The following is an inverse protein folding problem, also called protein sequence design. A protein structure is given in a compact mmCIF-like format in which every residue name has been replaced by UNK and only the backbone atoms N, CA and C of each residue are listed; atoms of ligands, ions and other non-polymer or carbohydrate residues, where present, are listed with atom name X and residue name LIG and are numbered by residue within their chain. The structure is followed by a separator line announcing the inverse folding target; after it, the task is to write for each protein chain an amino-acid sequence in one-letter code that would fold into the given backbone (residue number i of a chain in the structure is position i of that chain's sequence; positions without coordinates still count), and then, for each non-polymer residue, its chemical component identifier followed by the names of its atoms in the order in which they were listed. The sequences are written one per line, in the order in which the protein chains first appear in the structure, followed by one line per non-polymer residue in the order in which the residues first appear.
data_IF_540974948618
#
_entry.id   IF_540974948618
#
_cell.length_a   1.000
_cell.length_b   1.000
_cell.length_c   1.000
_cell.angle_alpha   90.00
_cell.angle_beta   90.00
_cell.angle_gamma   90.00
#
_symmetry.space_group_name_H-M   'P 1'
#
loop_
_entity.id
_entity.type
_entity.pdbx_description
1 polymer ?
#
# COMPACT_ATOMS: atom_id res chain seq x y z
N UNK A 1 -66.60 15.73 58.00
CA UNK A 1 -67.69 14.74 58.46
C UNK A 1 -67.21 13.26 57.30
N UNK A 2 -66.75 12.57 57.71
CA UNK A 2 -67.03 11.00 58.38
C UNK A 2 -67.80 10.27 57.49
N UNK A 3 -67.90 9.22 57.56
CA UNK A 3 -67.04 7.96 58.40
C UNK A 3 -67.19 6.72 57.07
N UNK A 4 -66.31 6.31 56.35
CA UNK A 4 -66.07 4.88 56.85
C UNK A 4 -67.24 3.75 55.74
N UNK A 5 -66.85 2.55 55.00
CA UNK A 5 -66.39 1.48 55.64
C UNK A 5 -66.55 0.78 53.49
N UNK A 6 -65.00 0.02 54.11
CA UNK A 6 -64.99 -1.29 53.13
C UNK A 6 -63.22 -1.79 53.47
N UNK A 7 -62.96 -2.75 54.04
CA UNK A 7 -62.08 -3.46 54.80
C UNK A 7 -62.36 -4.52 53.97
N UNK A 8 -60.60 -5.01 53.57
CA UNK A 8 -60.40 -6.24 53.50
C UNK A 8 -60.56 -7.34 52.37
N UNK A 9 -59.51 -7.04 51.42
CA UNK A 9 -59.64 -8.92 50.90
C UNK A 9 -58.08 -8.33 50.76
N UNK A 10 -57.16 -10.00 50.84
CA UNK A 10 -56.31 -10.51 49.99
C UNK A 10 -54.89 -9.94 49.57
N UNK A 11 -53.85 -9.81 50.57
CA UNK A 11 -52.39 -9.88 50.31
C UNK A 11 -52.24 -11.05 49.48
N UNK A 12 -52.32 -10.85 48.36
CA UNK A 12 -51.95 -12.39 47.47
C UNK A 12 -50.34 -12.34 47.82
N UNK A 13 -50.05 -12.90 48.39
CA UNK A 13 -48.50 -13.97 48.02
C UNK A 13 -47.50 -13.79 46.78
N UNK A 14 -47.04 -12.73 47.20
CA UNK A 14 -45.39 -12.83 46.12
C UNK A 14 -44.53 -13.90 46.26
N UNK A 15 -44.42 -15.10 45.95
CA UNK A 15 -43.36 -15.45 46.32
C UNK A 15 -42.62 -15.22 44.95
N UNK A 16 -41.30 -15.07 45.13
CA UNK A 16 -40.27 -14.75 44.10
C UNK A 16 -39.94 -16.19 43.91
N UNK A 17 -40.65 -16.75 42.82
CA UNK A 17 -39.59 -17.64 41.99
C UNK A 17 -38.02 -17.79 41.95
N UNK A 18 -37.23 -17.86 43.20
CA UNK A 18 -35.84 -17.54 42.51
C UNK A 18 -35.66 -19.25 41.86
N UNK A 19 -35.57 -18.65 40.95
CA UNK A 19 -34.65 -19.31 39.43
C UNK A 19 -33.37 -19.64 40.31
N UNK A 20 -33.03 -20.26 40.65
CA UNK A 20 -31.70 -20.73 40.34
C UNK A 20 -30.87 -21.52 39.13
N UNK A 21 -30.69 -20.33 38.51
CA UNK A 21 -29.93 -20.62 36.87
C UNK A 21 -28.86 -21.16 38.08
N UNK A 22 -28.94 -23.10 37.13
CA UNK A 22 -27.42 -23.42 37.37
C UNK A 22 -26.86 -22.88 36.18
N UNK A 23 -25.61 -22.23 37.00
CA UNK A 23 -24.46 -21.71 35.91
C UNK A 23 -23.83 -23.47 35.90
N UNK A 24 -24.02 -23.65 34.52
CA UNK A 24 -23.59 -25.11 33.67
C UNK A 24 -21.91 -25.08 33.95
N UNK A 25 -21.07 -24.16 34.09
CA UNK A 25 -19.82 -24.11 34.40
C UNK A 25 -18.96 -23.88 33.38
N UNK A 26 -20.06 -24.25 31.99
CA UNK A 26 -19.29 -23.94 30.59
C UNK A 26 -19.33 -22.50 30.02
N UNK A 27 -18.08 -21.91 30.20
CA UNK A 27 -17.61 -21.20 29.89
C UNK A 27 -17.75 -21.48 28.41
N UNK A 28 -18.13 -21.01 27.51
CA UNK A 28 -17.96 -21.01 25.72
C UNK A 28 -16.51 -21.44 25.25
N UNK A 29 -15.92 -22.73 25.44
CA UNK A 29 -15.01 -22.73 24.54
C UNK A 29 -14.78 -22.40 23.29
N UNK A 30 -14.18 -20.88 23.53
CA UNK A 30 -13.75 -20.13 22.65
C UNK A 30 -12.66 -21.42 21.21
N UNK A 31 -13.41 -21.46 20.19
CA UNK A 31 -12.75 -22.42 19.13
C UNK A 31 -11.65 -21.30 19.31
N UNK A 32 -10.39 -22.69 19.40
CA UNK A 32 -9.12 -21.92 18.79
C UNK A 32 -8.74 -22.29 17.16
N UNK A 33 -8.79 -21.21 16.85
CA UNK A 33 -8.89 -21.33 14.83
C UNK A 33 -7.69 -22.82 14.67
N UNK A 34 -7.74 -23.07 14.05
CA UNK A 34 -6.76 -24.56 13.49
C UNK A 34 -5.50 -23.46 12.73
N UNK A 35 -4.51 -23.81 13.65
CA UNK A 35 -3.22 -23.35 12.93
C UNK A 35 -2.75 -23.80 11.92
N UNK A 36 -2.94 -22.95 10.92
CA UNK A 36 -2.17 -22.60 9.56
C UNK A 36 -0.52 -22.16 9.25
N UNK A 37 0.22 -22.22 8.47
CA UNK A 37 1.59 -22.19 8.17
C UNK A 37 1.91 -20.75 7.86
N UNK A 38 0.69 -19.96 7.44
CA UNK A 38 0.82 -18.33 6.88
C UNK A 38 0.94 -17.85 8.79
N UNK A 39 0.09 -18.36 9.45
CA UNK A 39 -0.33 -17.73 10.58
C UNK A 39 1.34 -17.36 11.45
N UNK A 40 2.17 -18.18 11.43
CA UNK A 40 4.16 -17.74 11.80
C UNK A 40 4.20 -16.29 11.63
N UNK A 41 3.19 -16.04 9.99
CA UNK A 41 4.20 -14.30 9.81
C UNK A 41 2.85 -13.36 10.07
N UNK A 42 1.54 -13.93 9.45
CA UNK A 42 0.71 -12.72 9.79
C UNK A 42 -0.88 -13.76 10.01
N UNK A 43 -1.77 -13.31 10.56
CA UNK A 43 -2.79 -13.87 11.04
C UNK A 43 -4.02 -14.24 9.79
N UNK A 44 -3.68 -13.24 8.90
CA UNK A 44 -4.42 -13.35 7.49
C UNK A 44 -3.53 -13.83 6.37
N UNK A 45 -3.97 -14.49 5.77
CA UNK A 45 -3.63 -15.10 4.80
C UNK A 45 -3.29 -14.47 3.97
N UNK A 46 -2.31 -13.93 3.08
CA UNK A 46 -1.78 -13.03 1.85
C UNK A 46 -1.37 -11.93 2.23
N UNK A 47 -1.87 -11.18 3.07
CA UNK A 47 -0.78 -10.24 3.89
C UNK A 47 0.71 -10.50 4.32
N UNK A 48 1.82 -9.74 3.92
CA UNK A 48 3.09 -9.76 3.74
C UNK A 48 3.49 -9.99 5.38
N UNK A 49 4.40 -10.94 6.18
CA UNK A 49 4.49 -10.74 7.50
C UNK A 49 5.17 -9.44 8.17
N UNK A 50 4.55 -9.23 9.12
CA UNK A 50 4.70 -7.99 10.08
C UNK A 50 3.90 -7.18 10.05
N UNK A 51 3.10 -7.00 9.00
CA UNK A 51 2.37 -5.71 8.15
C UNK A 51 1.22 -5.69 9.25
N UNK A 52 0.62 -4.72 9.27
CA UNK A 52 -0.90 -4.04 9.55
C UNK A 52 -1.14 -4.32 8.56
N UNK A 53 -2.20 -5.28 8.26
CA UNK A 53 -3.08 -5.94 7.16
C UNK A 53 -4.56 -6.26 7.64
N UNK A 54 -5.48 -6.18 7.01
CA UNK A 54 -6.94 -6.37 6.95
C UNK A 54 -7.30 -7.74 6.27
N UNK A 55 -7.81 -8.80 6.36
CA UNK A 55 -7.95 -9.86 5.83
C UNK A 55 -8.67 -9.26 4.47
N UNK A 56 -9.24 -8.71 4.47
CA UNK A 56 -9.78 -8.44 2.46
C UNK A 56 -8.53 -7.50 1.94
N UNK A 57 -7.91 -6.96 2.52
CA UNK A 57 -6.06 -6.86 1.52
C UNK A 57 -5.12 -8.01 1.46
N UNK A 58 -5.22 -8.96 2.08
CA UNK A 58 -4.65 -10.00 2.33
C UNK A 58 -5.04 -11.16 1.25
N UNK A 59 -6.55 -11.36 1.14
CA UNK A 59 -7.13 -12.37 0.12
C UNK A 59 -7.12 -11.36 -1.48
N UNK A 60 -7.29 -10.17 -1.63
CA UNK A 60 -6.53 -9.70 -2.73
C UNK A 60 -5.13 -9.77 -3.21
N UNK A 61 -3.82 -9.40 -2.34
CA UNK A 61 -2.84 -9.66 -2.44
C UNK A 61 -2.75 -11.03 -2.96
N UNK A 62 -3.20 -12.22 -2.35
CA UNK A 62 -3.03 -13.68 -2.77
C UNK A 62 -3.41 -13.94 -3.89
N UNK A 63 -4.97 -12.98 -4.40
CA UNK A 63 -5.42 -13.72 -5.62
C UNK A 63 -4.82 -13.02 -6.50
N UNK A 64 -3.84 -11.45 -6.19
CA UNK A 64 -2.90 -10.94 -7.36
C UNK A 64 -2.11 -12.11 -7.64
N UNK A 65 -1.03 -12.48 -6.66
CA UNK A 65 -0.29 -13.33 -6.87
C UNK A 65 -0.65 -14.49 -7.56
N UNK A 66 -1.60 -15.18 -7.37
CA UNK A 66 -2.34 -16.82 -7.62
C UNK A 66 -2.42 -16.20 -9.08
N UNK A 67 -2.80 -14.48 -9.82
CA UNK A 67 -2.74 -14.41 -11.07
C UNK A 67 -2.06 -14.34 -11.89
N UNK A 68 -0.91 -14.37 -10.93
CA UNK A 68 0.90 -14.02 -11.73
C UNK A 68 1.00 -15.42 -12.09
N UNK A 69 0.56 -16.71 -11.06
CA UNK A 69 1.33 -17.77 -11.31
C UNK A 69 0.52 -18.31 -12.81
N UNK A 70 -0.57 -18.03 -13.26
CA UNK A 70 -1.42 -18.47 -14.34
C UNK A 70 -0.29 -18.12 -16.00
N UNK A 71 0.32 -16.43 -15.54
CA UNK A 71 1.67 -16.33 -16.99
C UNK A 71 0.97 -16.12 -18.09
N UNK A 72 -0.42 -15.56 -17.96
CA UNK A 72 -1.44 -15.04 -18.80
C UNK A 72 -1.68 -13.50 -18.63
N UNK A 73 -0.49 -12.89 -19.44
CA UNK A 73 -0.81 -11.22 -19.50
C UNK A 73 -2.40 -11.06 -19.48
N UNK A 74 -3.15 -11.57 -20.37
CA UNK A 74 -4.73 -11.25 -20.00
C UNK A 74 -5.46 -11.28 -18.58
N UNK A 75 -5.30 -12.66 -17.94
CA UNK A 75 -6.09 -11.89 -16.73
C UNK A 75 -5.32 -11.34 -15.30
N UNK A 76 -3.86 -11.30 -16.09
CA UNK A 76 -3.13 -9.95 -14.88
C UNK A 76 -3.72 -8.70 -15.15
N UNK A 77 -4.09 -8.48 -16.65
CA UNK A 77 -4.86 -7.30 -17.15
C UNK A 77 -6.40 -7.06 -16.46
N UNK A 78 -6.78 -8.32 -16.66
CA UNK A 78 -8.70 -8.20 -16.03
C UNK A 78 -8.15 -8.01 -14.88
N UNK A 79 -7.55 -8.45 -13.70
CA UNK A 79 -7.68 -8.42 -12.62
C UNK A 79 -6.98 -6.96 -11.93
N UNK A 80 -5.91 -6.38 -12.81
CA UNK A 80 -5.73 -5.00 -12.43
C UNK A 80 -6.50 -4.29 -12.91
N UNK A 81 -7.56 -4.23 -13.52
CA UNK A 81 -8.74 -3.30 -14.05
C UNK A 81 -9.56 -3.28 -12.83
N UNK A 82 -9.93 -4.43 -12.19
CA UNK A 82 -11.07 -4.54 -10.80
C UNK A 82 -10.63 -4.14 -10.02
N UNK A 83 -8.84 -4.29 -9.30
CA UNK A 83 -8.58 -4.53 -7.82
C UNK A 83 -7.55 -3.97 -7.55
N UNK A 84 -6.89 -3.42 -8.94
CA UNK A 84 -5.37 -2.84 -9.44
C UNK A 84 -4.37 -3.90 -8.68
N UNK A 85 -3.05 -3.28 -9.04
CA UNK A 85 -1.56 -4.12 -8.24
C UNK A 85 -0.94 -3.57 -6.79
N UNK A 86 -0.28 -4.16 -6.24
CA UNK A 86 0.22 -4.01 -4.94
C UNK A 86 1.68 -2.87 -5.14
N UNK A 87 1.40 -1.85 -5.14
CA UNK A 87 2.55 -0.79 -5.26
C UNK A 87 2.61 0.04 -3.60
N UNK A 88 4.23 -0.41 -3.79
CA UNK A 88 4.93 -0.01 -2.67
C UNK A 88 5.10 1.60 -2.05
N UNK A 89 4.97 2.05 -1.42
CA UNK A 89 4.97 3.96 -1.13
C UNK A 89 5.18 4.05 0.23
N UNK A 90 5.16 5.03 0.86
CA UNK A 90 5.53 5.74 2.18
C UNK A 90 4.11 6.25 2.86
N UNK A 91 3.96 5.98 4.02
CA UNK A 91 2.86 6.34 4.71
C UNK A 91 3.04 7.44 5.58
N UNK A 92 2.25 8.38 6.15
CA UNK A 92 2.26 8.98 7.94
C UNK A 92 1.41 7.70 8.60
N UNK A 93 1.49 7.98 9.72
CA UNK A 93 0.50 6.94 10.54
C UNK A 93 -0.63 6.77 10.42
N UNK A 94 -1.16 5.79 10.39
CA UNK A 94 -2.72 5.38 9.70
C UNK A 94 -3.18 4.65 10.95
N UNK A 95 -4.59 5.41 11.62
CA UNK A 95 -5.20 4.08 12.37
C UNK A 95 -6.88 4.57 11.89
N UNK A 96 -7.62 4.11 11.94
CA UNK A 96 -7.36 2.52 11.37
C UNK A 96 -6.91 1.82 10.38
N UNK A 97 -5.84 0.66 9.81
CA UNK A 97 -5.61 0.50 8.80
C UNK A 97 -6.99 0.34 7.58
N UNK A 98 -7.15 0.67 6.53
CA UNK A 98 -7.91 0.36 5.98
C UNK A 98 -8.09 -0.78 4.72
N UNK A 99 -9.27 -1.32 4.18
CA UNK A 99 -9.27 -1.93 3.12
C UNK A 99 -8.42 -1.43 1.75
N UNK A 100 -7.20 -2.59 1.50
CA UNK A 100 -6.43 -2.44 0.13
C UNK A 100 -5.40 -1.71 1.14
N UNK A 101 -4.63 -1.53 2.03
CA UNK A 101 -3.54 -0.91 2.81
C UNK A 101 -3.11 -2.00 3.36
N UNK A 102 -1.76 -2.41 3.39
CA UNK A 102 -0.45 -3.13 4.31
C UNK A 102 0.18 -1.92 5.03
N UNK A 103 0.25 -1.93 6.23
CA UNK A 103 1.46 -0.73 6.57
C UNK A 103 2.58 -1.75 7.73
N UNK A 104 3.98 -1.24 7.50
CA UNK A 104 4.71 -1.54 8.31
C UNK A 104 5.85 -0.62 8.99
N UNK A 105 6.37 -0.63 10.14
CA UNK A 105 7.43 0.96 10.79
C UNK A 105 8.21 0.47 9.87
N UNK A 106 8.96 2.09 9.56
CA UNK A 106 10.19 1.90 8.69
C UNK A 106 11.50 1.21 9.78
N UNK A 107 12.42 0.70 8.95
CA UNK A 107 13.23 0.01 9.65
C UNK A 107 14.60 1.28 9.91
N UNK A 108 14.26 2.31 8.62
CA UNK A 108 15.35 3.50 8.87
C UNK A 108 14.94 4.63 10.16
N UNK A 109 15.69 4.99 10.45
CA UNK A 109 15.87 5.72 11.86
C UNK A 109 15.16 7.17 11.83
N UNK A 110 15.80 7.40 10.47
CA UNK A 110 15.37 9.22 10.16
C UNK A 110 14.10 8.91 10.01
N UNK A 111 13.20 8.04 10.10
CA UNK A 111 11.56 7.58 9.76
C UNK A 111 10.65 7.77 10.99
N UNK A 112 11.68 7.08 12.36
CA UNK A 112 11.58 7.06 13.47
C UNK A 112 11.10 8.02 14.74
N UNK A 113 10.97 9.69 14.38
CA UNK A 113 11.36 10.92 14.78
C UNK A 113 9.68 10.64 15.60
N UNK A 114 9.64 11.00 16.44
CA UNK A 114 8.95 10.92 17.52
C UNK A 114 7.35 11.79 17.09
N UNK A 115 7.52 12.86 16.49
CA UNK A 115 6.39 13.39 15.93
C UNK A 115 6.07 13.26 14.47
N UNK A 116 6.87 12.58 13.60
CA UNK A 116 6.89 12.89 12.06
C UNK A 116 7.54 11.25 11.52
N UNK A 117 6.61 9.89 12.35
CA UNK A 117 6.65 8.86 11.79
C UNK A 117 6.32 8.73 10.47
N UNK A 118 7.27 7.97 9.51
CA UNK A 118 6.96 7.34 8.33
C UNK A 118 7.23 5.80 8.13
N UNK A 119 6.08 5.18 7.50
CA UNK A 119 5.91 4.36 7.59
C UNK A 119 5.94 3.46 6.07
N UNK A 120 6.10 2.32 5.92
CA UNK A 120 6.51 1.57 4.96
C UNK A 120 4.80 1.19 4.91
N UNK A 121 4.13 1.22 3.40
CA UNK A 121 2.85 1.08 2.79
C UNK A 121 3.14 0.46 1.59
N UNK A 122 2.11 -0.75 1.66
CA UNK A 122 1.92 -1.08 0.18
C UNK A 122 0.35 -1.29 -0.25
N UNK A 123 -0.15 -0.63 -1.26
CA UNK A 123 -1.45 -0.21 -1.75
C UNK A 123 -1.62 -1.15 -2.81
N UNK A 124 -3.01 -1.69 -3.19
CA UNK A 124 -3.61 -1.92 -3.97
C UNK A 124 -4.18 -0.97 -5.08
N UNK A 125 -3.45 -0.43 -6.53
CA UNK A 125 -4.16 0.94 -7.23
C UNK A 125 -3.94 0.32 -8.38
N UNK A 126 -5.05 0.99 -9.08
CA UNK A 126 -5.18 1.54 -10.67
C UNK A 126 -4.18 2.78 -11.26
N UNK A 127 -4.05 3.68 -10.11
CA UNK A 127 -3.68 5.20 -10.67
C UNK A 127 -3.20 5.61 -9.06
N UNK A 128 -1.66 5.96 -9.37
CA UNK A 128 -1.29 7.05 -8.11
C UNK A 128 -1.88 8.06 -7.99
N UNK A 129 -2.37 9.15 -8.37
CA UNK A 129 -3.37 10.41 -8.36
C UNK A 129 -4.58 10.10 -7.50
N UNK A 130 -5.29 8.58 -7.77
CA UNK A 130 -6.47 8.46 -6.46
C UNK A 130 -6.00 8.70 -5.18
N UNK A 131 -4.63 7.98 -5.26
CA UNK A 131 -4.11 8.14 -3.80
C UNK A 131 -3.79 9.01 -2.98
N UNK A 132 -3.42 10.08 -4.27
CA UNK A 132 -2.89 11.51 -3.92
C UNK A 132 -3.78 12.49 -2.89
N UNK A 133 -4.80 11.52 -2.65
CA UNK A 133 -6.59 12.02 -2.26
C UNK A 133 -6.10 11.74 -0.88
N UNK A 134 -5.87 10.54 -0.73
CA UNK A 134 -5.36 10.04 0.71
C UNK A 134 -4.36 10.67 1.68
N UNK A 135 -4.72 11.71 2.20
CA UNK A 135 -3.70 12.56 3.08
C UNK A 135 -2.16 12.06 3.71
N UNK A 136 -2.66 11.04 4.13
CA UNK A 136 -1.55 9.47 5.06
C UNK A 136 -0.42 8.58 3.98
N UNK A 137 -0.76 9.00 2.50
CA UNK A 137 -0.17 8.62 1.71
C UNK A 137 0.59 9.32 0.98
N UNK A 138 2.19 8.76 1.10
CA UNK A 138 3.33 9.96 0.31
C UNK A 138 3.63 9.05 -0.48
N UNK A 139 3.04 9.80 -1.62
CA UNK A 139 3.96 9.04 -3.43
C UNK A 139 5.14 9.83 -3.76
N UNK A 140 6.13 9.31 -3.87
CA UNK A 140 7.31 9.57 -4.20
C UNK A 140 6.88 9.95 -5.69
N UNK A 141 7.61 10.90 -5.98
CA UNK A 141 8.13 11.60 -7.87
C UNK A 141 9.26 11.37 -8.15
N UNK A 142 9.84 10.90 -9.21
CA UNK A 142 10.67 11.10 -10.27
C UNK A 142 10.51 11.97 -11.50
N UNK A 143 11.72 13.28 -11.62
CA UNK A 143 11.79 14.22 -12.67
C UNK A 143 12.39 13.54 -13.97
N UNK A 144 11.43 13.55 -14.42
CA UNK A 144 12.80 13.07 -16.02
C UNK A 144 12.23 14.71 -16.48
N UNK A 145 14.09 14.68 -17.39
CA UNK A 145 14.20 15.82 -17.98
C UNK A 145 13.64 15.40 -19.60
N UNK A 146 12.94 16.51 -20.15
CA UNK A 146 12.19 16.14 -21.40
C UNK A 146 13.59 17.03 -22.78
N UNK A 147 13.73 18.40 -21.86
CA UNK A 147 15.19 19.18 -22.70
C UNK A 147 15.60 19.79 -21.50
N UNK A 148 16.37 20.59 -21.94
CA UNK A 148 17.28 21.28 -21.38
C UNK A 148 16.62 22.63 -20.70
N UNK A 149 15.46 22.62 -20.36
CA UNK A 149 14.55 23.31 -19.36
C UNK A 149 13.46 22.81 -19.03
N UNK A 150 12.60 21.55 -19.60
CA UNK A 150 11.50 20.77 -19.63
C UNK A 150 11.89 19.94 -18.65
N UNK A 151 10.97 19.83 -17.20
CA UNK A 151 10.46 18.56 -16.70
C UNK A 151 9.17 18.07 -16.62
N UNK A 152 9.09 17.09 -16.25
CA UNK A 152 8.26 16.32 -16.24
C UNK A 152 8.36 15.10 -14.77
N UNK A 153 6.94 15.04 -14.13
CA UNK A 153 6.87 14.38 -12.69
C UNK A 153 5.91 13.19 -13.31
N UNK A 154 6.57 11.86 -12.76
CA UNK A 154 6.15 11.06 -12.46
C UNK A 154 5.54 9.99 -11.38
N UNK A 155 4.71 9.90 -10.66
CA UNK A 155 4.35 8.64 -9.65
C UNK A 155 5.86 7.57 -9.46
N UNK A 156 5.83 8.02 -8.20
CA UNK A 156 7.14 6.38 -8.60
C UNK A 156 6.59 5.50 -7.13
N UNK A 157 6.67 4.13 -7.12
CA UNK A 157 6.85 3.43 -6.09
C UNK A 157 8.05 3.70 -5.36
N UNK A 158 7.88 3.30 -4.23
CA UNK A 158 8.90 3.74 -3.13
C UNK A 158 10.08 2.03 -3.67
N UNK A 159 11.20 2.90 -3.35
CA UNK A 159 12.85 2.24 -3.50
C UNK A 159 12.68 1.18 -5.20
N UNK A 160 12.02 1.76 -6.00
CA UNK A 160 12.21 1.36 -7.46
C UNK A 160 12.27 2.18 -8.09
N UNK A 161 13.07 2.18 -9.15
CA UNK A 161 12.86 2.59 -10.73
C UNK A 161 13.17 1.80 -11.61
N UNK A 162 12.39 2.83 -12.80
CA UNK A 162 11.97 2.55 -14.09
C UNK A 162 13.04 1.64 -14.80
N UNK A 163 12.74 0.56 -15.40
CA UNK A 163 13.76 -0.47 -16.17
C UNK A 163 13.90 0.45 -17.76
N UNK A 164 13.08 1.10 -18.08
CA UNK A 164 12.81 2.22 -19.74
C UNK A 164 11.70 2.79 -19.51
N UNK A 165 11.29 3.56 -20.97
CA UNK A 165 10.73 4.79 -21.01
C UNK A 165 9.91 4.56 -22.33
N UNK A 166 8.83 4.31 -22.28
CA UNK A 166 8.07 3.65 -23.23
C UNK A 166 6.09 4.69 -23.40
N UNK A 167 6.47 5.08 -24.60
CA UNK A 167 5.12 5.97 -24.57
C UNK A 167 4.78 7.09 -23.82
N UNK A 168 5.50 7.33 -23.42
CA UNK A 168 5.97 8.93 -22.25
C UNK A 168 5.43 7.86 -21.11
N UNK A 169 5.18 6.69 -21.05
CA UNK A 169 5.51 5.96 -19.51
C UNK A 169 6.98 5.66 -18.98
N UNK A 170 6.73 5.37 -17.86
CA UNK A 170 7.56 4.73 -17.08
C UNK A 170 7.66 3.33 -16.86
N UNK A 171 8.72 2.55 -17.34
CA UNK A 171 8.37 0.39 -17.33
C UNK A 171 8.81 0.98 -15.84
N UNK A 172 8.33 0.01 -15.17
CA UNK A 172 9.04 -1.16 -14.11
C UNK A 172 8.82 -2.65 -14.23
N UNK A 173 9.36 -3.21 -13.60
CA UNK A 173 9.73 -4.69 -13.11
C UNK A 173 9.31 -5.03 -11.63
N UNK A 174 8.37 -5.79 -11.43
CA UNK A 174 8.25 -5.96 -9.52
C UNK A 174 8.30 -7.38 -9.78
N UNK A 175 8.73 -8.00 -8.17
CA UNK A 175 8.63 -9.44 -7.82
C UNK A 175 7.73 -9.18 -6.80
N UNK A 176 6.69 -10.83 -6.88
CA UNK A 176 6.03 -10.40 -5.70
C UNK A 176 6.05 -12.28 -5.28
N UNK A 177 7.19 -12.57 -4.35
CA UNK A 177 7.01 -14.13 -4.05
C UNK A 177 7.68 -15.00 -5.13
N UNK A 178 8.41 -14.59 -5.86
CA UNK A 178 8.88 -14.94 -6.84
C UNK A 178 7.95 -14.76 -8.36
N UNK A 179 7.03 -14.25 -8.28
CA UNK A 179 6.37 -13.89 -9.84
C UNK A 179 6.92 -12.62 -9.92
N UNK A 180 7.17 -12.27 -11.16
CA UNK A 180 7.28 -11.42 -11.82
C UNK A 180 6.69 -11.04 -12.85
N UNK A 181 6.36 -9.55 -12.67
CA UNK A 181 5.42 -8.92 -13.64
C UNK A 181 6.05 -7.95 -14.17
N UNK A 182 5.48 -6.58 -14.88
CA UNK A 182 5.80 -5.39 -15.34
C UNK A 182 4.51 -4.73 -15.77
N UNK A 183 5.04 -3.16 -15.55
CA UNK A 183 3.77 -2.14 -15.48
C UNK A 183 4.17 -0.99 -15.76
N UNK A 184 3.11 -0.51 -16.16
CA UNK A 184 3.82 1.27 -16.50
C UNK A 184 3.30 2.31 -15.75
N UNK A 185 3.89 3.46 -15.42
CA UNK A 185 3.08 4.47 -14.81
C UNK A 185 3.46 5.50 -15.66
N UNK A 186 2.05 6.10 -16.01
CA UNK A 186 2.02 7.74 -16.33
C UNK A 186 2.46 8.87 -15.95
N UNK A 187 2.57 9.76 -16.67
CA UNK A 187 3.16 11.28 -15.94
C UNK A 187 1.67 11.33 -15.00
N UNK A 188 0.31 10.92 -15.31
CA UNK A 188 -0.91 11.39 -14.36
C UNK A 188 -1.60 9.96 -13.60
N UNK A 189 -0.07 9.03 -13.33
CA UNK A 189 -0.61 8.68 -12.50
C UNK A 189 -1.32 7.48 -12.03
N UNK A 190 -1.67 6.93 -13.77
CA UNK A 190 -2.33 5.96 -14.40
C UNK A 190 -1.32 4.42 -14.12
N UNK A 191 -1.90 3.26 -13.80
CA UNK A 191 -1.29 2.30 -13.69
C UNK A 191 -1.36 1.26 -14.72
N UNK A 192 -0.78 0.30 -15.44
CA UNK A 192 -1.16 -0.46 -16.37
C UNK A 192 -0.15 -1.88 -16.25
N UNK A 193 -0.75 -2.66 -16.36
CA UNK A 193 0.22 -4.13 -16.62
C UNK A 193 0.30 -4.20 -18.16
N UNK A 194 1.75 -4.03 -18.40
CA UNK A 194 2.37 -4.32 -19.81
C UNK A 194 3.12 -5.76 -19.69
N UNK A 195 2.86 -6.01 -21.15
CA UNK A 195 4.08 -6.91 -21.52
C UNK A 195 5.92 -6.55 -21.35
N UNK A 196 6.09 -7.03 -20.79
CA UNK A 196 7.79 -6.49 -19.98
C UNK A 196 8.70 -7.04 -21.95
N UNK A 197 9.66 -5.44 -22.43
CA UNK A 197 10.32 -5.64 -23.07
C UNK A 197 11.70 -5.48 -22.59
N UNK A 198 12.59 -6.19 -23.62
CA UNK A 198 14.22 -6.24 -23.09
C UNK A 198 14.73 -4.47 -23.79
N UNK A 199 15.10 -3.93 -23.11
CA UNK A 199 15.51 -2.69 -23.79
C UNK A 199 17.34 -2.92 -24.43
N UNK A 200 17.54 -2.06 -25.30
CA UNK A 200 18.98 -2.10 -25.62
C UNK A 200 19.56 -1.80 -25.05
N UNK A 201 19.45 -1.09 -23.93
CA UNK A 201 20.55 -0.56 -22.94
C UNK A 201 20.05 -0.27 -21.79
N UNK A 202 20.08 -1.10 -20.34
CA UNK A 202 19.89 -1.08 -19.17
C UNK A 202 20.06 0.42 -18.51
N UNK A 203 19.60 0.73 -17.32
CA UNK A 203 19.49 1.93 -16.79
C UNK A 203 20.64 2.25 -15.65
N UNK A 204 21.14 3.16 -15.68
CA UNK A 204 22.84 3.84 -14.99
C UNK A 204 22.92 4.49 -14.37
N UNK A 205 23.43 4.56 -12.96
CA UNK A 205 23.47 5.53 -12.29
C UNK A 205 23.84 6.29 -12.91
N UNK A 206 23.95 7.69 -12.93
CA UNK A 206 24.23 9.16 -13.46
C UNK A 206 24.85 10.26 -12.42
N UNK A 207 25.46 11.44 -12.16
CA UNK A 207 26.43 12.33 -11.41
C UNK A 207 24.57 12.95 -11.54
N UNK A 208 24.06 13.55 -10.49
CA UNK A 208 22.65 14.58 -11.08
C UNK A 208 23.44 16.16 -11.11
N UNK A 209 22.95 16.39 -11.99
CA UNK A 209 22.90 18.00 -12.23
C UNK A 209 22.75 19.06 -11.62
N UNK A 210 22.71 19.85 -11.25
CA UNK A 210 22.13 20.74 -10.42
C UNK A 210 20.77 21.08 -10.41
N UNK A 211 20.69 21.99 -11.73
CA UNK A 211 18.94 22.02 -12.40
C UNK A 211 18.09 20.87 -12.11
N UNK A 212 18.30 19.46 -12.45
CA UNK A 212 17.63 18.24 -11.84
C UNK A 212 17.25 18.18 -10.26
N UNK A 213 18.74 18.59 -9.54
CA UNK A 213 18.36 18.60 -8.37
C UNK A 213 17.17 19.36 -7.53
N UNK A 214 17.55 20.90 -7.82
CA UNK A 214 16.36 21.73 -7.95
C UNK A 214 15.23 21.22 -8.15
N UNK A 215 15.39 20.92 -9.35
CA UNK A 215 13.62 20.12 -9.99
C UNK A 215 12.69 19.30 -9.01
N UNK A 216 13.79 18.51 -8.68
CA UNK A 216 13.10 17.43 -7.28
C UNK A 216 12.73 17.99 -5.89
N UNK A 217 13.97 19.13 -5.21
CA UNK A 217 13.43 19.86 -4.42
C UNK A 217 12.39 20.65 -4.26
N UNK A 218 12.20 21.23 -5.53
CA UNK A 218 10.83 21.73 -5.68
C UNK A 218 9.04 20.90 -5.14
N UNK A 219 9.43 19.54 -5.19
CA UNK A 219 8.50 19.09 -5.20
C UNK A 219 7.87 19.04 -3.36
N UNK A 220 6.71 19.30 -2.91
CA UNK A 220 6.96 18.97 -1.85
C UNK A 220 6.63 18.06 -1.09
N UNK A 221 7.80 17.68 0.19
CA UNK A 221 7.84 16.13 0.83
C UNK A 221 7.96 16.79 2.39
N UNK A 222 7.64 15.74 3.19
CA UNK A 222 8.14 15.94 4.71
C UNK A 222 9.55 16.19 4.45
N UNK A 223 10.46 16.89 5.47
CA UNK A 223 11.70 16.86 5.55
C UNK A 223 12.48 15.61 5.47
N UNK A 224 11.35 14.96 6.57
CA UNK A 224 12.35 13.48 6.64
C UNK A 224 11.94 12.56 5.76
N UNK A 225 11.28 12.85 4.68
CA UNK A 225 11.17 11.56 3.78
C UNK A 225 12.28 10.87 3.01
N UNK A 226 12.85 11.78 2.53
CA UNK A 226 14.22 11.52 1.62
C UNK A 226 15.78 12.32 2.20
N UNK A 227 16.30 11.40 2.06
CA UNK A 227 18.10 12.02 2.92
C UNK A 227 18.63 12.71 1.58
N UNK A 228 18.06 12.36 0.28
CA UNK A 228 18.86 13.00 -0.90
C UNK A 228 18.25 12.95 -2.14
N UNK A 229 18.62 13.25 -3.60
CA UNK A 229 18.48 12.76 -4.61
C UNK A 229 19.26 11.85 -5.22
N UNK A 230 19.26 11.02 -6.39
CA UNK A 230 19.98 9.98 -7.18
C UNK A 230 19.54 10.10 -8.39
N UNK A 231 19.77 10.24 -9.21
CA UNK A 231 19.92 10.17 -10.71
C UNK A 231 20.13 8.85 -11.51
N UNK A 232 19.74 8.89 -12.66
CA UNK A 232 19.48 7.47 -13.63
C UNK A 232 19.27 8.03 -14.93
N UNK A 233 20.32 7.51 -15.71
CA UNK A 233 20.06 7.54 -17.02
C UNK A 233 18.83 6.57 -17.72
N UNK A 234 18.04 6.61 -18.21
CA UNK A 234 16.67 5.28 -18.83
C UNK A 234 17.13 5.15 -20.23
N UNK A 235 16.71 4.34 -20.67
CA UNK A 235 16.63 4.25 -22.36
C UNK A 235 15.07 4.50 -22.63
N UNK A 236 14.91 5.30 -23.39
CA UNK A 236 13.86 5.45 -24.12
C UNK A 236 14.03 4.90 -25.33
N UNK A 237 12.26 3.67 -25.19
CA UNK A 237 12.27 2.74 -26.16
C UNK A 237 12.05 3.96 -27.69
N UNK A 238 11.42 4.52 -27.86
CA UNK A 238 10.34 5.45 -28.68
C UNK A 238 11.87 5.82 -29.43
N UNK A 239 12.41 6.84 -28.47
CA UNK A 239 13.56 7.66 -29.20
C UNK A 239 14.97 7.35 -29.19
N UNK A 240 14.88 5.70 -28.82
CA UNK A 240 16.05 5.04 -29.19
C UNK A 240 17.43 5.98 -28.12
N UNK A 241 17.45 6.61 -27.63
CA UNK A 241 18.40 7.74 -26.42
C UNK A 241 18.13 7.50 -25.03
N UNK A 242 19.03 7.69 -24.39
CA UNK A 242 18.98 8.29 -22.92
C UNK A 242 18.38 9.18 -22.73
N UNK A 243 17.69 9.29 -21.56
CA UNK A 243 16.61 10.44 -20.77
C UNK A 243 17.37 10.52 -19.28
N UNK A 244 17.63 11.30 -18.40
CA UNK A 244 17.58 11.44 -17.18
C UNK A 244 16.59 11.52 -16.04
N UNK A 245 16.61 10.70 -15.08
CA UNK A 245 15.90 10.91 -14.34
C UNK A 245 16.24 10.94 -13.04
N UNK A 246 15.75 11.82 -11.94
CA UNK A 246 16.08 12.88 -10.68
C UNK A 246 15.06 12.13 -9.86
N UNK A 247 15.22 11.04 -8.53
CA UNK A 247 14.25 10.75 -8.06
C UNK A 247 14.84 10.64 -6.33
N UNK A 248 14.31 11.12 -5.15
CA UNK A 248 14.04 10.80 -3.59
C UNK A 248 14.87 9.35 -3.48
N UNK A 249 15.63 9.18 -2.64
CA UNK A 249 15.87 8.12 -1.52
C UNK A 249 16.13 8.24 -0.79
N UNK A 250 16.02 7.18 0.03
CA UNK A 250 15.80 7.42 1.74
C UNK A 250 16.41 6.03 2.54
N UNK A 251 17.04 5.88 3.73
CA UNK A 251 17.78 4.55 4.41
C UNK A 251 17.58 3.31 3.19
N UNK A 252 18.77 2.79 2.75
CA UNK A 252 18.06 1.70 2.25
C UNK A 252 18.60 0.76 3.33
#
# INVERSE_FOLDING_TARGET
MNLYLAKILCLSLFLPAIVFAQDTGTEPVEEVPEFKLHMIDHPFEGCPGGSKCTEETGKHRKAWHDTLKTKRLSRSIDFHQKFGVPMAMWSQPVSPVTKGLALWDSPCSHHNLENSKIFLAEVMTTNFEKLAQQRNLLIGKAVLRKSSTEFIQYPIPRAEAPIYLKSNKMIYSADLDGEYYFYSIAADGSVEIVKGEKPARFPENIQCTEDMVQAFKKIPYPENLFKGASCKSIWDMDSKSFKSIVYGWSCS
#
